data_IF_077370699517
#
_entry.id   IF_077370699517
#
_cell.length_a   1.000
_cell.length_b   1.000
_cell.length_c   1.000
_cell.angle_alpha   90.00
_cell.angle_beta   90.00
_cell.angle_gamma   90.00
#
_symmetry.space_group_name_H-M   'P 1'
#
loop_
_entity.id
_entity.type
_entity.pdbx_description
1 polymer ?
#
# COMPACT_ATOMS: atom_id res chain seq x y z
N UNK A 1 -10.03 -11.80 18.54
CA UNK A 1 -8.96 -11.35 18.05
C UNK A 1 -7.92 -11.67 18.43
N UNK A 2 -8.01 -11.16 19.66
CA UNK A 2 -6.34 -11.71 20.56
C UNK A 2 -6.18 -13.36 20.81
N UNK A 3 -6.74 -13.84 21.19
CA UNK A 3 -7.13 -15.29 20.90
C UNK A 3 -6.40 -16.21 19.40
N UNK A 4 -6.70 -15.41 18.29
CA UNK A 4 -6.39 -15.71 17.06
C UNK A 4 -5.01 -15.25 16.82
N UNK A 5 -4.35 -13.91 17.45
CA UNK A 5 -3.12 -13.12 17.51
C UNK A 5 -2.11 -14.61 17.87
N UNK A 6 -2.63 -14.76 19.70
CA UNK A 6 -2.00 -15.93 20.81
C UNK A 6 -2.18 -16.96 20.09
N UNK A 7 -2.62 -17.88 19.03
CA UNK A 7 -3.37 -18.86 18.62
C UNK A 7 -2.21 -19.15 17.22
N UNK A 8 -1.57 -18.31 16.47
CA UNK A 8 -1.30 -18.12 15.27
C UNK A 8 0.58 -17.97 16.02
N UNK A 9 0.83 -17.10 17.04
CA UNK A 9 1.87 -16.24 17.41
C UNK A 9 2.34 -17.79 17.79
N UNK A 10 1.95 -18.53 19.07
CA UNK A 10 1.69 -19.79 19.30
C UNK A 10 2.20 -21.11 18.81
N UNK A 11 1.82 -20.99 17.26
CA UNK A 11 2.17 -22.19 16.36
C UNK A 11 3.40 -21.62 15.65
N UNK A 12 3.53 -19.86 15.41
CA UNK A 12 4.63 -19.77 14.44
C UNK A 12 5.81 -19.82 15.81
N UNK A 13 5.77 -19.71 16.97
CA UNK A 13 6.57 -20.11 18.05
C UNK A 13 6.94 -21.49 17.99
N UNK A 14 5.95 -22.32 18.53
CA UNK A 14 5.90 -24.15 18.47
C UNK A 14 6.65 -24.76 17.33
N UNK A 15 6.84 -23.84 15.99
CA UNK A 15 7.70 -24.16 14.74
C UNK A 15 9.07 -23.65 14.42
N UNK A 16 9.38 -22.66 15.60
CA UNK A 16 10.63 -22.37 15.06
C UNK A 16 11.60 -22.57 16.75
N UNK A 17 10.69 -23.47 17.80
CA UNK A 17 11.74 -23.91 18.87
C UNK A 17 13.21 -24.34 18.63
N UNK A 18 14.25 -24.25 17.57
CA UNK A 18 15.01 -24.77 17.30
C UNK A 18 15.85 -23.86 17.66
N UNK A 19 15.79 -22.33 18.07
CA UNK A 19 16.55 -21.61 18.45
C UNK A 19 16.92 -21.07 20.01
N UNK A 20 18.16 -20.71 20.06
CA UNK A 20 18.96 -20.66 21.42
C UNK A 20 17.63 -19.27 22.77
N UNK A 21 17.71 -19.61 23.49
CA UNK A 21 16.69 -18.85 24.67
C UNK A 21 16.87 -17.01 24.34
N UNK A 22 18.61 -16.52 24.05
CA UNK A 22 19.33 -15.36 24.77
C UNK A 22 19.14 -14.35 23.66
N UNK A 23 18.45 -15.01 22.65
CA UNK A 23 18.49 -13.61 20.95
C UNK A 23 16.91 -13.41 20.65
N UNK A 24 16.15 -13.47 21.53
CA UNK A 24 14.40 -12.79 21.34
C UNK A 24 14.34 -12.13 20.37
N UNK A 25 14.93 -10.94 20.93
CA UNK A 25 14.92 -9.71 20.63
C UNK A 25 15.34 -9.69 18.16
N UNK A 26 16.74 -10.43 18.37
CA UNK A 26 17.34 -10.19 17.13
C UNK A 26 16.38 -11.62 16.66
N UNK A 27 15.69 -12.39 16.91
CA UNK A 27 15.15 -13.53 15.84
C UNK A 27 14.61 -12.58 15.08
N UNK A 28 14.87 -13.47 13.70
CA UNK A 28 14.16 -12.94 12.23
C UNK A 28 12.90 -13.94 12.06
N UNK A 29 11.68 -13.31 11.94
CA UNK A 29 10.36 -14.00 11.47
C UNK A 29 10.32 -13.94 9.82
N UNK A 30 10.48 -14.73 9.38
CA UNK A 30 10.21 -15.02 7.84
C UNK A 30 11.37 -15.39 7.29
N UNK A 31 10.50 -16.23 6.36
CA UNK A 31 11.72 -17.32 5.38
C UNK A 31 11.21 -16.95 3.93
N UNK A 32 10.10 -17.49 4.14
CA UNK A 32 9.55 -17.68 2.22
C UNK A 32 8.10 -17.02 2.24
N UNK A 33 7.79 -16.83 0.67
CA UNK A 33 6.32 -16.17 0.18
C UNK A 33 5.54 -17.83 -0.32
N UNK A 34 4.15 -18.26 0.37
CA UNK A 34 4.11 -19.04 -0.39
C UNK A 34 2.60 -19.33 -1.06
N UNK A 35 2.24 -18.27 -1.38
CA UNK A 35 0.94 -18.17 -2.24
C UNK A 35 0.42 -16.64 -2.31
N UNK A 36 0.39 -15.68 -3.80
CA UNK A 36 -0.12 -14.60 -3.67
C UNK A 36 -1.32 -14.67 -4.94
N UNK A 37 -1.82 -13.59 -4.76
CA UNK A 37 -2.88 -13.46 -5.68
C UNK A 37 -1.91 -12.15 -7.19
N UNK A 38 -1.23 -11.20 -6.52
CA UNK A 38 -0.55 -10.38 -7.51
C UNK A 38 0.88 -10.83 -8.11
N UNK A 39 1.53 -12.30 -8.15
CA UNK A 39 2.18 -13.36 -8.62
C UNK A 39 2.30 -13.20 -10.30
N UNK A 40 3.76 -12.23 -10.76
CA UNK A 40 4.23 -12.77 -11.68
C UNK A 40 5.11 -14.24 -11.29
N UNK A 41 4.40 -14.98 -11.88
CA UNK A 41 5.11 -16.70 -11.75
C UNK A 41 6.97 -16.45 -12.20
N UNK A 42 7.10 -15.72 -12.93
CA UNK A 42 8.30 -15.35 -13.79
C UNK A 42 9.64 -14.51 -13.04
N UNK A 43 9.30 -13.58 -11.98
CA UNK A 43 9.86 -12.41 -11.77
C UNK A 43 9.98 -12.57 -10.45
N UNK A 44 11.56 -13.40 -10.14
CA UNK A 44 12.44 -13.89 -9.02
C UNK A 44 12.77 -12.08 -8.03
N UNK A 45 11.69 -11.46 -7.70
CA UNK A 45 12.00 -10.48 -7.35
C UNK A 45 11.37 -10.72 -5.23
N UNK A 46 12.63 -10.48 -4.93
CA UNK A 46 12.67 -10.03 -3.62
C UNK A 46 11.71 -11.43 -2.99
N UNK A 47 11.84 -12.62 -2.64
CA UNK A 47 11.40 -14.11 -2.25
C UNK A 47 11.07 -14.21 -0.82
N UNK A 48 11.12 -13.00 0.11
CA UNK A 48 11.38 -13.10 1.73
C UNK A 48 10.97 -11.66 2.01
N UNK A 49 9.79 -12.17 2.62
CA UNK A 49 8.82 -10.84 3.89
C UNK A 49 9.89 -11.40 5.31
N UNK A 50 10.73 -10.41 5.65
CA UNK A 50 10.64 -10.63 7.19
C UNK A 50 10.58 -9.34 8.12
N UNK A 51 11.17 -9.63 9.49
CA UNK A 51 10.34 -9.10 10.54
C UNK A 51 11.22 -9.36 11.55
N UNK A 52 11.41 -8.56 12.30
CA UNK A 52 11.68 -8.50 13.93
C UNK A 52 11.23 -8.40 15.09
N UNK A 53 11.10 -9.03 16.36
CA UNK A 53 10.19 -8.63 17.15
C UNK A 53 10.66 -7.23 18.08
N UNK A 54 11.45 -6.39 17.45
CA UNK A 54 11.61 -5.30 18.13
C UNK A 54 10.98 -4.02 17.11
N UNK A 55 10.19 -4.64 15.69
CA UNK A 55 10.13 -3.65 15.02
C UNK A 55 8.42 -3.67 15.42
N UNK A 56 8.06 -4.74 16.30
CA UNK A 56 6.40 -4.66 16.76
C UNK A 56 6.12 -2.84 17.30
N UNK A 57 6.65 -2.67 18.36
CA UNK A 57 6.14 -1.43 18.71
C UNK A 57 6.02 -0.28 17.14
N UNK A 58 6.99 -0.41 16.55
CA UNK A 58 7.52 0.84 14.92
C UNK A 58 5.89 0.25 14.39
N UNK A 59 5.55 -1.27 14.43
CA UNK A 59 3.93 -1.18 13.22
C UNK A 59 2.84 -1.17 13.93
N UNK A 60 2.83 -0.71 15.47
CA UNK A 60 2.09 -0.86 16.14
C UNK A 60 1.77 1.29 16.02
N UNK A 61 2.67 2.11 16.20
CA UNK A 61 2.75 3.47 15.63
C UNK A 61 2.35 3.68 14.44
N UNK A 62 2.83 2.71 13.37
CA UNK A 62 2.03 2.86 12.01
C UNK A 62 0.74 2.40 12.13
N UNK A 63 -0.10 1.29 12.63
CA UNK A 63 -1.41 1.34 12.73
C UNK A 63 -1.94 2.63 13.25
N UNK A 64 -1.82 3.40 14.19
CA UNK A 64 -1.90 4.70 14.85
C UNK A 64 -1.99 5.93 14.03
N UNK A 65 -0.66 5.66 13.52
CA UNK A 65 -1.22 6.83 12.23
C UNK A 65 -1.67 6.61 10.92
N UNK A 66 -2.28 5.53 10.34
CA UNK A 66 -3.24 4.94 9.92
C UNK A 66 -4.40 5.13 10.28
N UNK A 67 -4.82 4.70 11.15
CA UNK A 67 -5.80 5.56 11.73
C UNK A 67 -6.27 6.59 11.63
N UNK A 68 -5.56 7.72 12.31
CA UNK A 68 -5.72 8.82 12.12
C UNK A 68 -5.83 9.54 10.78
N UNK A 69 -4.61 8.81 9.38
CA UNK A 69 -5.08 9.41 7.88
C UNK A 69 -6.33 8.62 7.68
N UNK A 70 -7.04 7.53 7.98
CA UNK A 70 -8.11 7.36 7.95
C UNK A 70 -9.06 8.17 8.67
N UNK A 71 -9.22 8.28 9.46
CA UNK A 71 -10.18 9.19 10.24
C UNK A 71 -10.01 11.03 9.75
N UNK A 72 -8.86 11.40 9.02
CA UNK A 72 -8.26 12.98 8.70
C UNK A 72 -9.37 12.54 6.97
N UNK A 73 -9.13 11.07 6.27
CA UNK A 73 -10.04 11.32 5.34
C UNK A 73 -11.38 10.79 5.24
N UNK A 74 -11.50 10.60 6.06
CA UNK A 74 -13.25 10.01 6.35
C UNK A 74 -13.58 11.54 6.32
N UNK A 75 -13.28 12.51 7.61
CA UNK A 75 -13.26 13.24 7.61
C UNK A 75 -13.54 14.80 6.67
N UNK A 76 -12.74 14.82 5.90
CA UNK A 76 -12.52 15.20 4.42
C UNK A 76 -13.78 14.82 3.73
N UNK A 77 -13.78 13.58 3.96
CA UNK A 77 -14.56 12.94 2.71
C UNK A 77 -16.71 13.19 3.22
N UNK A 78 -16.62 13.45 4.30
CA UNK A 78 -18.12 13.75 4.66
C UNK A 78 -18.09 15.49 4.44
N UNK A 79 -17.29 16.30 4.83
CA UNK A 79 -17.07 17.27 4.28
C UNK A 79 -17.69 17.56 3.02
N UNK A 80 -16.73 17.13 2.73
CA UNK A 80 -17.14 17.40 0.49
C UNK A 80 -18.38 16.77 0.25
N UNK A 81 -18.75 15.74 1.07
CA UNK A 81 -20.00 14.85 0.79
C UNK A 81 -21.28 15.65 1.19
N UNK A 82 -21.48 16.47 2.15
CA UNK A 82 -22.62 17.45 2.99
C UNK A 82 -22.35 18.46 1.96
N UNK A 83 -21.21 18.95 1.42
CA UNK A 83 -21.35 20.31 0.17
C UNK A 83 -21.55 19.18 -1.40
N UNK A 84 -21.31 18.45 -1.31
CA UNK A 84 -22.31 17.76 -2.75
C UNK A 84 -23.61 18.10 -2.74
N UNK A 85 -24.46 17.72 -1.33
CA UNK A 85 -25.45 17.47 -1.64
C UNK A 85 -26.15 18.52 -1.63
N UNK A 86 -26.03 19.44 -0.99
CA UNK A 86 -26.28 20.83 -1.23
C UNK A 86 -26.21 21.32 -2.33
N UNK A 87 -24.72 21.16 -3.17
CA UNK A 87 -24.76 22.40 -4.64
C UNK A 87 -24.75 21.07 -6.22
N UNK A 88 -24.84 20.03 -5.77
CA UNK A 88 -24.94 18.76 -7.02
C UNK A 88 -25.95 18.00 -6.70
N UNK A 89 -27.18 18.35 -6.39
CA UNK A 89 -28.22 17.21 -5.77
C UNK A 89 -27.79 16.06 -7.18
N UNK A 90 -28.49 14.80 -6.33
CA UNK A 90 -29.18 13.62 -7.42
C UNK A 90 -30.20 14.01 -8.68
N UNK A 91 -30.95 15.09 -8.29
CA UNK A 91 -31.93 15.39 -9.37
C UNK A 91 -31.45 15.78 -10.32
N UNK A 92 -30.31 16.31 -10.80
CA UNK A 92 -29.63 16.94 -11.67
C UNK A 92 -28.32 16.13 -12.48
N UNK A 93 -28.44 15.28 -13.13
CA UNK A 93 -27.35 14.32 -14.18
C UNK A 93 -27.02 15.10 -14.78
N UNK A 94 -26.70 16.50 -15.55
CA UNK A 94 -25.89 17.16 -16.13
C UNK A 94 -24.59 17.40 -15.32
N UNK A 95 -25.51 18.07 -14.18
CA UNK A 95 -24.03 18.64 -13.08
C UNK A 95 -23.19 17.59 -12.36
N UNK A 96 -24.09 16.52 -12.66
CA UNK A 96 -22.92 14.86 -11.78
C UNK A 96 -22.19 14.68 -13.09
N UNK A 97 -22.38 14.69 -14.12
CA UNK A 97 -21.72 14.56 -15.26
C UNK A 97 -20.46 15.77 -15.46
N UNK A 98 -20.80 16.78 -15.52
CA UNK A 98 -20.06 17.73 -15.39
C UNK A 98 -19.05 17.38 -14.15
N UNK A 99 -19.56 17.62 -12.70
CA UNK A 99 -18.56 17.15 -11.78
C UNK A 99 -17.25 15.85 -12.26
N UNK A 100 -17.58 14.72 -12.88
CA UNK A 100 -16.91 14.30 -13.46
C UNK A 100 -15.84 13.87 -14.54
N UNK A 101 -16.26 15.11 -15.59
CA UNK A 101 -15.87 15.57 -16.68
C UNK A 101 -14.87 16.46 -16.04
N UNK A 102 -14.87 17.01 -14.57
CA UNK A 102 -14.06 18.20 -14.06
C UNK A 102 -12.99 17.43 -13.30
N UNK A 103 -12.96 16.69 -12.46
CA UNK A 103 -12.21 15.67 -11.49
C UNK A 103 -11.09 14.59 -12.42
N UNK A 104 -11.81 14.61 -13.45
CA UNK A 104 -11.11 13.75 -14.30
C UNK A 104 -9.87 14.40 -15.34
N UNK A 105 -10.35 15.07 -15.70
CA UNK A 105 -9.38 16.84 -16.16
C UNK A 105 -8.50 17.42 -15.05
N UNK A 106 -8.78 17.42 -14.16
CA UNK A 106 -8.30 17.66 -12.78
C UNK A 106 -7.07 16.84 -12.44
N UNK A 107 -7.23 15.42 -12.28
CA UNK A 107 -6.42 14.16 -12.06
C UNK A 107 -5.71 14.08 -12.98
N UNK A 108 -5.92 14.42 -14.37
CA UNK A 108 -5.10 14.52 -15.61
C UNK A 108 -4.06 15.53 -15.40
N UNK A 109 -4.32 16.49 -15.26
CA UNK A 109 -3.64 17.58 -15.02
C UNK A 109 -2.50 17.40 -14.20
N UNK A 110 -3.35 16.99 -12.92
CA UNK A 110 -2.24 17.00 -12.12
C UNK A 110 -1.14 15.40 -11.89
N UNK A 111 -1.32 14.31 -12.71
CA UNK A 111 -0.38 13.71 -12.70
C UNK A 111 0.57 13.82 -13.97
N UNK A 112 -0.06 14.56 -14.93
CA UNK A 112 0.84 15.00 -15.90
C UNK A 112 1.74 16.27 -15.61
N UNK A 113 1.68 17.06 -14.87
CA UNK A 113 2.16 18.13 -14.22
C UNK A 113 3.29 16.93 -13.23
N UNK A 114 3.05 16.55 -12.35
CA UNK A 114 3.59 15.95 -11.31
C UNK A 114 4.63 15.26 -12.27
N UNK A 115 4.61 14.45 -13.03
CA UNK A 115 5.54 13.69 -13.52
C UNK A 115 6.17 14.29 -14.61
N UNK A 116 5.72 15.55 -15.31
CA UNK A 116 6.71 16.97 -15.74
C UNK A 116 7.63 17.54 -14.93
N UNK A 117 7.25 17.53 -13.61
CA UNK A 117 8.24 18.48 -12.82
C UNK A 117 9.28 17.40 -12.21
N UNK A 118 9.22 15.87 -13.03
CA UNK A 118 10.10 14.93 -12.06
C UNK A 118 11.71 15.83 -12.24
N UNK A 119 12.67 14.83 -11.53
CA UNK A 119 13.77 14.90 -11.31
C UNK A 119 14.13 13.56 -12.36
N UNK A 120 14.87 13.83 -13.60
CA UNK A 120 15.37 12.36 -14.08
C UNK A 120 16.96 11.32 -13.39
N UNK A 121 16.69 10.61 -13.33
CA UNK A 121 17.53 9.59 -13.07
C UNK A 121 18.26 8.60 -14.12
N UNK A 122 19.46 8.23 -13.95
CA UNK A 122 20.06 7.00 -14.98
C UNK A 122 19.26 5.60 -15.13
N UNK A 123 19.29 5.06 -15.96
CA UNK A 123 19.04 3.58 -15.75
C UNK A 123 19.76 2.88 -15.25
N UNK A 124 18.96 1.70 -15.03
CA UNK A 124 19.77 0.54 -14.36
C UNK A 124 20.95 0.06 -15.63
N UNK A 125 22.40 -0.33 -15.43
CA UNK A 125 23.26 -0.42 -16.13
C UNK A 125 22.91 -1.59 -17.40
N UNK A 126 22.04 -2.41 -16.99
CA UNK A 126 21.22 -3.98 -17.50
C UNK A 126 20.53 -3.67 -19.05
N UNK A 127 19.74 -2.37 -18.09
CA UNK A 127 18.69 -1.71 -18.77
C UNK A 127 18.90 -0.91 -20.31
N UNK A 128 20.16 -0.11 -19.43
CA UNK A 128 20.43 0.45 -20.81
C UNK A 128 21.16 -0.09 -21.78
N UNK A 129 21.99 -1.48 -21.42
CA UNK A 129 22.40 -2.51 -22.29
C UNK A 129 21.99 -3.54 -23.15
N UNK A 130 20.59 -3.47 -22.48
CA UNK A 130 19.73 -4.19 -23.39
C UNK A 130 19.27 -3.31 -24.47
N UNK A 131 18.87 -2.30 -24.00
CA UNK A 131 18.01 -1.29 -25.07
C UNK A 131 18.87 -0.65 -26.39
N UNK A 132 20.65 -0.33 -26.00
CA UNK A 132 21.19 0.12 -26.83
C UNK A 132 21.68 -1.58 -27.65
N UNK A 133 21.14 -2.43 -27.08
CA UNK A 133 21.68 -3.86 -27.93
C UNK A 133 20.53 -4.40 -28.95
N UNK A 134 18.93 -3.49 -28.40
CA UNK A 134 17.65 -4.06 -29.34
C UNK A 134 17.37 -3.41 -30.17
N UNK A 135 18.34 -2.35 -30.73
CA UNK A 135 18.52 -1.84 -32.63
C UNK A 135 19.41 -2.30 -33.30
N UNK A 136 20.34 -3.40 -32.92
CA UNK A 136 21.24 -4.41 -33.40
C UNK A 136 20.29 -5.98 -34.10
N UNK A 137 19.16 -6.15 -34.64
CA UNK A 137 18.42 -7.52 -35.12
C UNK A 137 19.72 -8.80 -34.62
N UNK A 138 20.04 -8.95 -33.55
CA UNK A 138 19.93 -10.53 -33.56
C UNK A 138 20.01 -10.47 -32.26
N UNK A 139 19.30 -10.77 -31.31
CA UNK A 139 19.17 -11.25 -29.89
C UNK A 139 20.58 -12.06 -29.80
N UNK A 140 21.57 -11.90 -28.67
CA UNK A 140 22.12 -12.53 -27.84
C UNK A 140 22.13 -12.70 -26.29
N UNK A 141 22.28 -13.19 -25.92
CA UNK A 141 22.48 -13.37 -24.32
C UNK A 141 23.28 -12.80 -23.62
N UNK A 142 22.24 -11.84 -22.96
CA UNK A 142 21.99 -11.37 -21.85
C UNK A 142 21.89 -12.11 -20.70
N UNK A 143 22.06 -13.25 -20.75
CA UNK A 143 22.40 -14.58 -20.26
C UNK A 143 23.68 -14.87 -19.48
N UNK A 144 23.73 -14.61 -18.42
CA UNK A 144 25.02 -14.95 -17.91
C UNK A 144 24.90 -16.46 -17.52
N UNK A 145 25.46 -17.67 -18.62
CA UNK A 145 25.30 -19.09 -18.28
C UNK A 145 25.47 -19.43 -17.13
N UNK A 146 26.19 -18.91 -15.76
CA UNK A 146 25.76 -19.73 -14.23
C UNK A 146 24.17 -19.00 -13.72
N UNK A 147 23.16 -18.02 -14.48
CA UNK A 147 22.19 -17.99 -13.41
C UNK A 147 21.43 -17.71 -14.64
N UNK A 148 20.18 -18.70 -14.75
CA UNK A 148 19.21 -18.78 -15.62
C UNK A 148 17.78 -18.07 -15.20
N UNK A 149 17.75 -16.72 -15.13
CA UNK A 149 16.33 -16.53 -14.97
C UNK A 149 16.19 -15.88 -16.61
N UNK A 150 15.52 -16.34 -17.15
CA UNK A 150 15.07 -16.08 -18.33
C UNK A 150 13.61 -15.84 -18.01
N UNK A 151 13.99 -13.99 -18.39
CA UNK A 151 12.96 -13.46 -18.40
C UNK A 151 12.19 -13.35 -19.47
N UNK A 152 10.79 -14.14 -19.21
CA UNK A 152 10.37 -14.26 -20.60
C UNK A 152 9.34 -12.76 -21.09
N UNK A 153 9.24 -12.63 -22.41
CA UNK A 153 8.56 -11.29 -23.16
C UNK A 153 7.57 -10.46 -22.69
N UNK A 154 7.10 -11.14 -21.55
CA UNK A 154 5.83 -10.17 -20.82
C UNK A 154 7.36 -9.34 -19.60
N UNK A 155 7.52 -10.30 -19.24
CA UNK A 155 8.57 -9.87 -17.78
C UNK A 155 9.37 -8.64 -18.26
N UNK A 156 9.85 -8.74 -19.48
CA UNK A 156 10.75 -7.32 -19.94
C UNK A 156 9.33 -6.41 -20.46
N UNK A 157 8.83 -6.43 -21.02
CA UNK A 157 7.59 -5.69 -21.16
C UNK A 157 7.64 -4.58 -19.83
N UNK A 158 7.04 -5.82 -18.42
CA UNK A 158 6.91 -4.89 -17.33
C UNK A 158 8.00 -3.86 -17.02
N UNK A 159 9.62 -4.42 -17.34
CA UNK A 159 10.13 -3.92 -16.60
C UNK A 159 10.57 -2.58 -17.80
N UNK A 160 10.18 -2.41 -18.61
CA UNK A 160 10.34 -1.46 -19.70
C UNK A 160 9.60 -0.09 -18.97
N UNK A 161 8.20 -0.78 -19.06
CA UNK A 161 7.10 0.19 -18.87
C UNK A 161 6.83 0.64 -17.02
N UNK A 162 7.79 0.48 -16.27
CA UNK A 162 8.37 0.53 -14.87
C UNK A 162 9.14 1.85 -14.61
N UNK A 163 10.17 1.98 -16.02
CA UNK A 163 11.41 3.05 -16.58
C UNK A 163 10.84 4.11 -17.45
N UNK A 164 9.56 4.87 -17.01
CA UNK A 164 9.43 5.66 -18.33
C UNK A 164 10.19 6.67 -18.38
N UNK A 165 10.84 7.19 -19.79
CA UNK A 165 11.42 8.20 -19.88
C UNK A 165 11.31 9.40 -21.01
N UNK A 166 9.72 9.37 -20.16
CA UNK A 166 9.14 10.68 -20.63
C UNK A 166 9.62 12.14 -19.65
N UNK A 167 9.82 13.23 -20.94
CA UNK A 167 10.34 14.66 -20.85
C UNK A 167 11.70 14.66 -20.04
N UNK A 168 12.51 13.15 -20.53
CA UNK A 168 14.29 12.80 -20.08
C UNK A 168 15.04 12.59 -21.05
N UNK A 169 16.04 12.84 -20.81
CA UNK A 169 17.11 12.49 -22.33
C UNK A 169 17.80 11.07 -22.25
N UNK A 170 18.19 10.57 -23.54
CA UNK A 170 18.01 8.98 -23.66
C UNK A 170 19.07 8.93 -22.48
N UNK A 171 18.84 7.47 -22.36
CA UNK A 171 19.58 6.35 -21.13
C UNK A 171 18.84 7.07 -19.39
N UNK A 172 17.91 8.28 -19.26
CA UNK A 172 17.31 7.98 -18.50
C UNK A 172 15.97 8.35 -18.06
N UNK A 173 15.44 7.87 -16.70
CA UNK A 173 13.92 7.76 -16.53
C UNK A 173 13.72 8.77 -16.00
N UNK A 174 12.13 8.70 -15.82
CA UNK A 174 11.58 9.99 -14.86
C UNK A 174 11.08 8.74 -13.53
N UNK A 175 11.66 9.88 -12.70
CA UNK A 175 11.26 9.37 -11.14
C UNK A 175 10.16 9.28 -10.69
N UNK A 176 9.46 10.31 -10.81
CA UNK A 176 7.67 10.21 -10.92
C UNK A 176 7.20 10.04 -11.88
N UNK A 177 7.59 9.87 -12.75
CA UNK A 177 6.87 8.92 -14.03
C UNK A 177 6.84 7.18 -13.54
N UNK A 178 7.32 6.65 -12.94
CA UNK A 178 6.98 5.28 -12.18
C UNK A 178 5.94 5.14 -11.56
N UNK A 179 5.64 6.56 -10.66
CA UNK A 179 4.46 6.04 -9.94
C UNK A 179 3.19 6.70 -10.25
N UNK A 180 3.16 7.86 -11.60
CA UNK A 180 2.01 8.94 -11.71
C UNK A 180 1.64 8.73 -13.04
N UNK A 181 2.46 7.76 -14.19
CA UNK A 181 2.29 7.49 -15.25
C UNK A 181 1.66 6.27 -15.81
N UNK A 182 2.23 5.33 -14.68
CA UNK A 182 2.02 3.66 -14.64
C UNK A 182 0.20 3.94 -14.02
N UNK A 183 -0.78 2.79 -14.51
CA UNK A 183 -1.97 2.62 -13.52
C UNK A 183 -1.67 2.26 -12.08
N UNK A 184 -2.51 2.74 -11.69
CA UNK A 184 -2.32 2.79 -9.89
C UNK A 184 -2.22 1.32 -9.49
N UNK A 185 -2.84 0.22 -10.16
CA UNK A 185 -2.99 -1.51 -9.40
C UNK A 185 -1.60 -1.56 -10.14
N UNK A 186 -0.52 -1.54 -11.01
CA UNK A 186 0.92 -1.22 -11.36
C UNK A 186 1.61 -0.84 -10.33
N UNK A 187 1.21 0.29 -9.91
CA UNK A 187 2.32 1.49 -8.84
C UNK A 187 2.38 0.42 -7.69
N UNK A 188 0.62 -0.02 -6.77
CA UNK A 188 0.57 -0.93 -6.25
C UNK A 188 1.73 -2.04 -5.89
N UNK A 189 1.35 -2.69 -7.38
CA UNK A 189 2.97 -3.96 -7.43
C UNK A 189 3.96 -3.62 -7.35
N UNK A 190 4.28 -1.87 -7.72
CA UNK A 190 5.72 -1.65 -7.96
C UNK A 190 6.28 -1.57 -6.00
N UNK A 191 5.17 -1.05 -5.45
CA UNK A 191 6.01 0.01 -4.29
C UNK A 191 5.96 -1.48 -3.41
N UNK A 192 5.38 -2.52 -3.88
CA UNK A 192 4.45 -3.90 -2.70
C UNK A 192 5.96 -4.95 -2.71
N UNK A 193 6.12 -4.88 -4.54
CA UNK A 193 6.90 -6.48 -4.87
C UNK A 193 7.95 -6.14 -5.73
N UNK A 194 7.69 -4.77 -6.48
CA UNK A 194 9.25 -4.78 -7.37
C UNK A 194 10.26 -3.81 -6.01
N UNK A 195 11.12 -4.76 -5.27
CA UNK A 195 12.42 -3.79 -5.20
C UNK A 195 12.98 -2.85 -5.34
N UNK A 196 12.28 -1.74 -3.54
CA UNK A 196 12.90 -0.86 -3.75
C UNK A 196 14.95 -0.66 -3.73
N UNK A 197 15.41 -1.71 -4.03
CA UNK A 197 16.82 -1.85 -4.12
C UNK A 197 17.09 -2.73 -5.42
N UNK A 198 17.91 -1.96 -6.20
CA UNK A 198 18.54 -3.09 -7.42
C UNK A 198 19.61 -2.94 -6.52
N UNK A 199 19.84 -4.44 -6.72
CA UNK A 199 21.40 -5.33 -6.62
C UNK A 199 22.15 -4.62 -8.01
N UNK A 200 22.45 -3.74 -7.83
CA UNK A 200 24.12 -3.40 -8.56
C UNK A 200 25.18 -4.86 -8.73
N UNK A 201 25.97 -4.97 -9.87
CA UNK A 201 27.37 -5.91 -9.38
C UNK A 201 27.98 -5.08 -8.58
N UNK A 202 28.21 -4.36 -8.08
CA UNK A 202 28.71 -3.68 -7.18
C UNK A 202 27.74 -3.54 -5.78
N UNK A 203 27.81 -4.08 -4.87
CA UNK A 203 27.11 -4.19 -3.54
C UNK A 203 26.17 -3.39 -3.04
N UNK A 204 26.08 -1.48 -3.40
CA UNK A 204 25.90 -0.86 -3.40
C UNK A 204 24.52 -0.76 -3.66
N UNK A 205 23.11 -0.94 -2.54
CA UNK A 205 22.20 -1.39 -2.99
C UNK A 205 21.17 0.24 -3.63
N UNK A 206 21.01 0.52 -4.79
CA UNK A 206 20.26 1.79 -5.17
C UNK A 206 19.12 2.10 -4.75
N UNK A 207 18.56 3.20 -4.29
CA UNK A 207 16.94 2.77 -4.11
C UNK A 207 16.16 4.18 -5.24
N UNK A 208 15.49 2.86 -5.31
CA UNK A 208 14.71 3.01 -7.09
C UNK A 208 13.46 4.37 -6.74
N UNK A 209 12.92 4.38 -5.58
CA UNK A 209 12.34 5.70 -5.87
C UNK A 209 13.40 7.00 -5.01
N UNK A 210 12.57 7.69 -4.83
CA UNK A 210 13.16 8.83 -4.14
C UNK A 210 12.33 9.05 -2.93
N UNK A 211 12.78 10.06 -1.72
CA UNK A 211 12.20 9.93 -0.99
C UNK A 211 11.01 11.15 -0.94
N UNK A 212 11.15 12.26 -1.95
CA UNK A 212 10.78 13.03 -2.64
C UNK A 212 9.61 12.46 -3.47
N UNK A 213 9.80 11.28 -4.12
CA UNK A 213 8.69 11.00 -5.06
C UNK A 213 8.06 10.36 -4.28
N UNK A 214 8.35 9.36 -3.37
CA UNK A 214 6.84 9.05 -2.32
C UNK A 214 5.98 10.27 -1.90
N UNK A 215 6.79 10.85 -1.32
CA UNK A 215 6.54 11.98 -0.46
C UNK A 215 4.73 12.43 -1.16
N UNK A 216 5.79 13.04 -2.42
CA UNK A 216 4.68 13.59 -3.83
C UNK A 216 3.42 13.00 -4.13
N UNK A 217 3.92 11.69 -4.06
CA UNK A 217 2.88 10.30 -4.48
C UNK A 217 1.76 10.40 -3.46
N UNK A 218 2.43 9.93 -2.20
CA UNK A 218 1.52 10.18 -0.96
C UNK A 218 0.36 11.50 -0.80
N UNK A 219 0.81 12.47 -0.91
CA UNK A 219 0.24 13.51 -0.58
C UNK A 219 -0.98 13.63 -1.95
N UNK A 220 -0.55 13.51 -3.21
CA UNK A 220 -1.30 13.53 -4.17
C UNK A 220 -2.50 12.72 -4.43
N UNK A 221 -2.01 11.44 -4.32
CA UNK A 221 -2.83 10.60 -4.59
C UNK A 221 -3.68 10.50 -3.27
N UNK A 222 -3.60 10.58 -2.24
CA UNK A 222 -4.30 11.01 -0.61
C UNK A 222 -5.47 12.22 -1.26
N UNK A 223 -5.09 13.31 -1.69
CA UNK A 223 -6.03 14.20 -2.31
C UNK A 223 -6.73 14.19 -3.19
N UNK A 224 -6.36 13.35 -4.31
CA UNK A 224 -7.06 12.79 -5.28
C UNK A 224 -8.53 11.69 -5.04
N UNK A 225 -7.68 10.44 -4.22
CA UNK A 225 -8.54 9.68 -3.30
C UNK A 225 -9.94 10.31 -2.74
N UNK A 226 -9.61 11.28 -1.78
CA UNK A 226 -10.64 12.29 -1.17
C UNK A 226 -11.68 12.67 -2.38
N UNK A 227 -11.20 13.62 -3.19
CA UNK A 227 -11.73 14.23 -4.19
C UNK A 227 -12.63 13.29 -5.01
N UNK A 228 -12.23 12.34 -5.58
CA UNK A 228 -12.86 11.18 -6.39
C UNK A 228 -13.68 10.32 -5.54
N UNK A 229 -13.93 10.11 -4.19
CA UNK A 229 -14.65 9.11 -3.57
C UNK A 229 -15.77 9.69 -3.02
N UNK A 230 -17.12 8.89 -3.89
CA UNK A 230 -18.62 10.07 -3.50
C UNK A 230 -19.15 10.86 -5.08
N UNK A 231 -18.03 10.85 -6.04
CA UNK A 231 -18.55 11.58 -7.60
C UNK A 231 -19.56 10.31 -7.99
N UNK A 232 -20.43 10.71 -8.64
CA UNK A 232 -21.26 10.13 -9.38
C UNK A 232 -21.05 9.01 -10.21
N UNK A 233 -20.00 8.61 -10.21
CA UNK A 233 -19.69 7.21 -10.96
C UNK A 233 -19.21 5.75 -9.94
N UNK A 234 -19.42 4.75 -10.65
CA UNK A 234 -18.82 3.44 -9.80
C UNK A 234 -17.53 3.63 -9.79
N UNK A 235 -16.57 3.92 -7.87
CA UNK A 235 -15.37 3.69 -8.11
C UNK A 235 -15.17 2.74 -6.87
N UNK A 236 -14.03 2.17 -6.91
CA UNK A 236 -13.31 1.46 -5.23
C UNK A 236 -12.74 2.62 -5.21
N UNK A 237 -12.70 2.17 -3.75
CA UNK A 237 -11.54 2.68 -2.66
C UNK A 237 -10.30 1.87 -2.14
N UNK A 238 -10.51 0.45 -2.18
CA UNK A 238 -9.71 -0.17 -1.88
C UNK A 238 -8.33 -0.11 -2.43
N UNK A 239 -8.05 -0.40 -3.58
CA UNK A 239 -6.60 0.00 -4.54
C UNK A 239 -5.90 1.36 -4.11
N UNK A 240 -6.60 2.36 -4.66
CA UNK A 240 -5.78 3.73 -4.00
C UNK A 240 -5.85 4.15 -2.17
N UNK A 241 -6.82 3.34 -1.38
CA UNK A 241 -5.90 3.25 -0.06
C UNK A 241 -4.80 2.45 0.37
N UNK A 242 -4.62 0.88 -0.46
CA UNK A 242 -3.68 0.27 -0.42
C UNK A 242 -2.26 0.98 -0.90
N UNK A 243 -2.38 2.33 -1.99
CA UNK A 243 -1.05 2.36 -2.50
C UNK A 243 -0.75 3.71 -1.93
N UNK A 244 -1.80 4.40 -1.83
CA UNK A 244 -1.35 5.41 -0.07
C UNK A 244 -0.91 4.73 0.67
N UNK A 245 -1.20 3.70 1.28
CA UNK A 245 -0.75 3.30 2.93
C UNK A 245 0.85 2.53 2.37
N UNK A 246 0.67 2.29 0.94
CA UNK A 246 2.45 1.57 1.12
C UNK A 246 3.50 2.49 0.75
N UNK A 247 2.81 3.59 -0.19
CA UNK A 247 4.24 5.00 0.08
C UNK A 247 4.23 5.72 1.72
N UNK A 248 3.36 5.31 2.22
CA UNK A 248 3.21 5.94 4.10
C UNK A 248 4.45 4.69 4.29
N UNK A 249 4.34 3.34 4.61
CA UNK A 249 4.61 2.54 4.75
C UNK A 249 6.54 2.34 4.47
N UNK A 250 6.47 3.09 3.00
CA UNK A 250 7.94 2.87 2.87
C UNK A 250 9.13 3.84 3.07
N UNK A 251 8.01 5.75 3.55
CA UNK A 251 8.15 6.31 3.70
C UNK A 251 8.97 6.24 5.67
N UNK A 252 8.19 5.65 6.40
CA UNK A 252 8.31 4.73 7.42
C UNK A 252 9.57 4.11 7.45
N UNK A 253 9.98 2.53 6.98
CA UNK A 253 10.79 2.17 6.66
C UNK A 253 12.26 2.33 6.39
N UNK A 254 11.84 3.59 5.34
CA UNK A 254 13.49 4.03 5.26
C UNK A 254 14.23 5.10 6.22
N UNK A 255 12.71 5.97 7.35
CA UNK A 255 12.78 6.07 8.37
C UNK A 255 13.66 5.61 9.36
N UNK A 256 13.01 4.34 9.32
CA UNK A 256 14.31 3.31 10.19
C UNK A 256 15.44 2.84 9.80
N UNK A 257 15.39 2.24 8.84
CA UNK A 257 16.63 2.59 8.10
C UNK A 257 18.15 3.20 8.52
N UNK A 258 17.33 4.40 7.98
CA UNK A 258 18.42 5.84 8.62
C UNK A 258 18.65 5.72 9.96
N UNK A 259 17.81 5.52 10.81
CA UNK A 259 17.80 5.38 12.41
C UNK A 259 18.97 4.07 12.33
N UNK A 260 18.43 3.26 12.29
CA UNK A 260 19.51 1.74 12.62
C UNK A 260 21.12 2.24 11.68
N UNK A 261 20.97 2.47 10.83
CA UNK A 261 22.41 2.58 10.03
C UNK A 261 23.30 3.62 11.27
N UNK A 262 22.52 4.87 12.12
CA UNK A 262 23.19 5.58 12.85
C UNK A 262 23.81 4.93 14.30
N UNK A 263 22.38 4.02 14.86
CA UNK A 263 23.07 3.34 16.14
C UNK A 263 24.14 1.45 15.52
N UNK A 264 24.25 1.88 14.45
CA UNK A 264 25.43 0.65 14.08
C UNK A 264 24.74 -0.80 14.52
N UNK A 265 23.02 -0.76 13.95
CA UNK A 265 22.52 -1.86 14.03
C UNK A 265 22.69 -2.54 12.17
N UNK A 266 23.19 -3.18 12.35
CA UNK A 266 23.86 -3.68 10.95
C UNK A 266 22.68 -4.93 10.42
N UNK A 267 21.69 -4.55 11.19
CA UNK A 267 20.65 -5.65 11.03
C UNK A 267 19.90 -5.43 8.89
N UNK A 268 19.66 -5.75 8.23
CA UNK A 268 18.64 -5.66 6.65
C UNK A 268 17.51 -6.05 7.44
N UNK A 269 17.05 -4.67 7.38
CA UNK A 269 15.86 -4.11 7.39
C UNK A 269 14.84 -4.34 5.80
N UNK A 270 13.79 -5.06 5.78
CA UNK A 270 13.29 -5.35 4.81
C UNK A 270 12.06 -4.24 4.65
N UNK A 271 12.19 -3.27 3.55
CA UNK A 271 11.19 -2.37 2.98
C UNK A 271 9.95 -2.53 2.62
N UNK A 272 9.89 -3.75 2.08
CA UNK A 272 8.29 -4.33 1.70
C UNK A 272 7.54 -5.28 2.55
N UNK A 273 8.22 -5.66 3.64
CA UNK A 273 7.59 -5.41 5.42
C UNK A 273 6.66 -4.33 5.28
N UNK A 274 7.15 -3.00 5.53
CA UNK A 274 7.13 -1.45 5.91
C UNK A 274 5.75 -1.21 5.13
N UNK A 275 6.08 -1.53 3.67
CA UNK A 275 5.38 -0.98 2.46
C UNK A 275 3.28 -2.07 3.20
N UNK A 276 3.71 -3.27 2.90
CA UNK A 276 2.42 -4.28 3.36
C UNK A 276 2.13 -3.69 4.51
N UNK A 277 2.56 -3.40 6.12
CA UNK A 277 2.19 -3.13 7.01
C UNK A 277 1.42 -1.44 6.67
N UNK A 278 1.98 -0.72 5.54
CA UNK A 278 1.42 0.57 5.76
C UNK A 278 0.31 0.68 5.15
N UNK A 279 0.45 -0.20 3.79
CA UNK A 279 -1.11 -0.17 3.16
C UNK A 279 -2.02 -0.90 3.92
N UNK A 280 -1.70 -1.73 4.94
CA UNK A 280 -2.94 -2.54 6.09
C UNK A 280 -3.39 -1.75 6.66
N UNK A 281 -2.42 -0.88 7.49
CA UNK A 281 -2.44 0.40 8.45
C UNK A 281 -3.74 1.64 7.42
N UNK A 282 -3.56 1.72 6.58
CA UNK A 282 -4.17 2.93 5.62
C UNK A 282 -5.87 1.93 5.64
N UNK A 283 -5.79 1.35 5.05
CA UNK A 283 -6.89 0.53 4.52
C UNK A 283 -7.81 -0.06 5.68
N UNK A 284 -7.26 -0.38 6.73
CA UNK A 284 -7.71 -0.67 8.06
C UNK A 284 -8.21 0.43 8.68
N UNK A 285 -7.85 1.37 8.68
CA UNK A 285 -7.95 2.77 8.98
C UNK A 285 -9.26 3.00 8.92
N UNK A 286 -9.02 3.18 7.13
CA UNK A 286 -10.33 3.88 6.41
C UNK A 286 -11.71 3.47 6.48
N UNK A 287 -11.57 1.63 6.22
CA UNK A 287 -13.23 0.86 6.48
C UNK A 287 -13.24 0.38 7.86
N UNK A 288 -12.34 0.58 8.72
CA UNK A 288 -12.73 -0.25 9.88
C UNK A 288 -12.87 -1.76 10.17
N UNK A 289 -12.68 -2.94 8.82
CA UNK A 289 -12.84 -4.05 9.07
C UNK A 289 -11.27 -4.57 9.63
N UNK A 290 -11.27 -5.76 10.56
CA UNK A 290 -10.18 -6.41 11.02
C UNK A 290 -9.77 -7.64 10.16
N UNK A 291 -10.47 -8.35 10.79
CA UNK A 291 -10.22 -10.19 10.08
C UNK A 291 -10.24 -10.26 8.40
N UNK A 292 -10.99 -9.46 7.41
CA UNK A 292 -11.09 -9.47 6.67
C UNK A 292 -10.29 -9.06 5.70
N UNK A 293 -9.71 -7.53 6.06
CA UNK A 293 -8.59 -6.71 5.67
C UNK A 293 -7.10 -7.71 5.95
N UNK A 294 -7.34 -8.04 7.04
CA UNK A 294 -5.75 -8.76 7.08
C UNK A 294 -5.72 -10.02 6.33
N UNK A 295 -6.91 -10.82 6.25
CA UNK A 295 -6.80 -12.16 5.26
C UNK A 295 -6.34 -11.61 3.64
N UNK A 296 -7.12 -9.89 3.34
CA UNK A 296 -6.97 -10.09 1.58
C UNK A 296 -5.64 -9.16 1.80
N UNK A 297 -4.92 -8.39 2.76
CA UNK A 297 -3.63 -8.24 2.80
C UNK A 297 -2.54 -9.83 2.43
N UNK A 298 -2.97 -10.62 3.24
CA UNK A 298 -2.27 -11.27 3.43
C UNK A 298 -2.23 -12.33 2.07
N UNK A 299 -3.19 -13.05 1.97
CA UNK A 299 -3.67 -13.82 0.83
C UNK A 299 -3.32 -12.83 -1.13
N UNK A 300 -3.04 -11.31 -1.02
CA UNK A 300 -2.57 -10.50 -2.17
C UNK A 300 -1.19 -10.25 -2.24
N UNK A 301 -0.65 -10.62 -0.91
CA UNK A 301 1.14 -10.64 -1.11
C UNK A 301 1.59 -11.97 -0.81
N UNK A 302 0.78 -12.58 -0.18
CA UNK A 302 1.14 -14.33 -0.14
C UNK A 302 2.69 -14.23 1.19
N UNK A 303 2.53 -13.35 1.79
CA UNK A 303 2.92 -13.35 3.61
C UNK A 303 2.20 -13.51 4.48
N UNK A 304 2.42 -14.74 4.55
CA UNK A 304 1.72 -15.82 5.76
C UNK A 304 2.54 -15.18 7.11
N UNK A 305 4.00 -15.47 6.81
CA UNK A 305 4.88 -15.10 8.38
C UNK A 305 3.75 -13.85 8.53
N UNK A 306 3.72 -12.54 8.11
CA UNK A 306 3.26 -11.28 8.73
C UNK A 306 1.54 -11.05 9.22
N UNK A 307 1.05 -11.99 9.20
CA UNK A 307 -0.10 -12.28 9.99
C UNK A 307 -0.51 -11.39 10.87
N UNK A 308 1.07 -12.17 12.30
CA UNK A 308 0.72 -11.56 13.62
C UNK A 308 1.19 -9.34 13.64
N UNK A 309 2.01 -9.02 12.95
CA UNK A 309 2.51 -7.70 12.71
C UNK A 309 0.76 -7.01 12.13
N UNK A 310 0.88 -7.49 10.69
CA UNK A 310 -0.35 -7.36 10.32
C UNK A 310 -1.73 -7.04 11.01
N UNK A 311 -2.22 -7.89 11.71
CA UNK A 311 -3.78 -7.72 12.79
C UNK A 311 -3.45 -6.78 14.10
N UNK A 312 -2.21 -6.39 14.41
CA UNK A 312 -1.76 -5.45 15.45
C UNK A 312 -1.86 -4.70 14.91
N UNK A 313 -1.62 -3.76 13.81
CA UNK A 313 -0.92 -2.66 13.07
C UNK A 313 -2.45 -2.29 12.37
N UNK A 314 -3.31 -3.55 12.08
CA UNK A 314 -5.00 -3.10 11.60
C UNK A 314 -5.55 -2.96 13.33
N UNK A 315 -5.77 -3.63 14.08
CA UNK A 315 -6.27 -2.56 15.31
C UNK A 315 -6.23 -1.85 15.68
N UNK A 316 -4.57 -1.33 16.22
CA UNK A 316 -4.48 -0.29 16.59
C UNK A 316 -4.94 0.86 15.23
N UNK A 317 -5.12 0.76 14.66
CA UNK A 317 -5.35 1.11 13.26
C UNK A 317 -6.89 1.57 13.67
N UNK A 318 -7.84 0.86 13.69
CA UNK A 318 -9.05 0.75 13.97
C UNK A 318 -9.60 1.19 15.43
N UNK A 319 -8.90 0.80 16.20
CA UNK A 319 -8.99 1.61 17.80
C UNK A 319 -8.69 3.26 17.85
N UNK A 320 -7.68 3.64 17.14
CA UNK A 320 -7.48 4.87 17.09
C UNK A 320 -8.26 5.55 16.45
N UNK A 321 -8.84 5.24 14.86
CA UNK A 321 -9.77 6.20 14.07
C UNK A 321 -11.39 5.75 14.61
N UNK A 322 -11.68 4.60 15.37
CA UNK A 322 -13.31 4.73 16.08
C UNK A 322 -13.15 5.86 17.09
N UNK A 323 -11.94 6.04 17.33
CA UNK A 323 -12.10 7.20 18.35
C UNK A 323 -12.95 8.47 17.57
N UNK A 324 -12.36 8.66 16.65
CA UNK A 324 -12.74 9.40 15.64
C UNK A 324 -14.09 10.08 14.51
N UNK A 325 -14.88 8.46 15.10
CA UNK A 325 -15.91 8.46 13.59
C UNK A 325 -15.78 7.23 13.42
N UNK A 326 -17.13 7.21 12.57
CA UNK A 326 -17.65 5.56 11.99
C UNK A 326 -16.79 5.43 10.62
N UNK A 327 -16.50 3.86 10.11
CA UNK A 327 -15.67 3.64 9.03
C UNK A 327 -16.38 4.55 7.64
N UNK A 328 -15.58 4.59 6.60
CA UNK A 328 -16.20 5.04 5.47
C UNK A 328 -17.54 4.64 5.15
N UNK A 329 -18.01 3.20 5.18
CA UNK A 329 -19.00 2.48 4.63
C UNK A 329 -20.11 3.30 5.36
N UNK A 330 -19.86 3.13 6.63
CA UNK A 330 -20.72 3.36 7.98
C UNK A 330 -21.59 4.25 7.92
N UNK A 331 -20.52 5.08 7.58
CA UNK A 331 -20.59 7.03 7.73
C UNK A 331 -21.54 7.05 6.36
N UNK A 332 -21.35 6.38 5.48
CA UNK A 332 -22.21 6.70 4.22
C UNK A 332 -23.58 6.66 3.87
N UNK A 333 -24.37 5.06 4.80
CA UNK A 333 -24.83 4.39 5.43
C UNK A 333 -26.09 5.40 5.97
N UNK A 334 -25.44 5.80 6.71
CA UNK A 334 -25.65 6.89 7.80
C UNK A 334 -26.25 8.09 6.77
N UNK A 335 -25.65 8.95 6.31
CA UNK A 335 -25.73 9.84 5.14
C UNK A 335 -26.76 9.62 4.38
N UNK A 336 -27.28 8.68 3.64
CA UNK A 336 -28.33 7.92 3.02
C UNK A 336 -29.82 7.87 3.71
N UNK A 337 -29.38 7.74 4.87
CA UNK A 337 -30.81 7.42 5.91
C UNK A 337 -31.17 6.09 5.73
N UNK A 338 -30.68 5.12 5.20
CA UNK A 338 -30.91 3.68 4.75
C UNK A 338 -30.97 2.85 5.91
N UNK A 339 -31.93 2.46 6.30
CA UNK A 339 -31.99 1.69 7.43
C UNK A 339 -31.60 0.29 7.96
N UNK A 340 -30.30 0.45 8.60
CA UNK A 340 -29.43 -0.87 8.73
C UNK A 340 -29.52 -1.34 10.38
N UNK A 341 -29.45 -2.94 10.03
CA UNK A 341 -29.57 -3.35 11.71
C UNK A 341 -28.31 -3.50 11.95
N UNK A 342 -27.72 -2.60 12.90
CA UNK A 342 -26.56 -2.50 13.78
C UNK A 342 -26.93 -4.53 14.57
N UNK A 343 -25.37 -4.34 14.57
CA UNK A 343 -25.37 -6.02 15.51
C UNK A 343 -25.63 -5.66 16.82
N UNK A 344 -26.26 -6.42 17.74
CA UNK A 344 -26.85 -6.27 19.01
C UNK A 344 -25.67 -5.99 20.11
N UNK A 345 -25.54 -4.84 20.47
CA UNK A 345 -24.54 -4.61 21.84
C UNK A 345 -25.05 -5.45 23.12
N UNK A 346 -24.23 -6.69 23.53
CA UNK A 346 -24.98 -7.64 24.77
C UNK A 346 -24.99 -6.69 25.77
N UNK A 347 -24.68 -5.78 25.68
CA UNK A 347 -24.53 -4.71 27.30
C UNK A 347 -25.94 -4.03 27.55
N UNK A 348 -26.68 -4.14 26.25
CA UNK A 348 -27.84 -3.07 27.01
C UNK A 348 -29.50 -4.61 27.06
N UNK A 349 -30.05 -4.15 28.17
CA UNK A 349 -31.13 -4.35 29.02
C UNK A 349 -32.06 -4.90 27.60
N UNK A 350 -33.06 -6.14 28.05
CA UNK A 350 -33.87 -6.91 27.14
C UNK A 350 -34.88 -6.17 27.10
N UNK A 351 -35.38 -6.08 25.50
CA UNK A 351 -36.45 -5.53 24.92
C UNK A 351 -37.73 -5.15 25.11
N UNK A 352 -37.36 -4.08 26.37
CA UNK A 352 -38.83 -2.90 26.75
C UNK A 352 -38.65 -1.85 25.83
N UNK A 353 -37.24 -1.58 25.39
CA UNK A 353 -37.18 -0.38 24.30
C UNK A 353 -37.62 -0.22 23.38
N UNK A 354 -37.43 -1.60 22.25
CA UNK A 354 -37.67 -1.26 21.44
C UNK A 354 -39.38 -1.63 20.61
N UNK A 355 -40.56 -1.11 21.61
CA UNK A 355 -41.61 -1.21 21.41
C UNK A 355 -42.43 -0.30 21.77
N UNK A 356 -41.76 1.22 21.63
CA UNK A 356 -42.45 1.97 21.41
C UNK A 356 -42.85 2.45 20.44
N UNK A 357 -43.93 2.05 19.84
CA UNK A 357 -44.56 2.71 18.23
C UNK A 357 -45.37 4.02 19.42
N UNK A 358 -44.70 5.58 18.69
CA UNK A 358 -45.26 6.68 18.97
C UNK A 358 -47.23 6.59 19.37
N UNK A 359 -47.51 6.97 20.33
CA UNK A 359 -48.49 7.70 20.59
C UNK A 359 -48.56 9.52 20.35
#
# INVERSE_FOLDING_TARGET
FLATCSGVLTVHWLNQLKWDSGDFLLARFGTHRDFGLFTDDQANYSNAFWWYVWEVPIFILMGAAGGLMGATFIALNMRLTHWRQRYIPTSSGNRRLVEVLVVVLVTCIVCFSATAASPCSPLPPLLARYRANATNTTLPDVIDPQNRYEYDERTLADIEDFYPQWMCAEGMYSTHGQLFLSPLSHTLKYLIHLGEVAKTQEDEGVHTFHVGSLLSFLLLIFGLMTWTYGVGAPTGLFVPTLAVGAAFGQLVGRGVMYLAERDHLSENIDLHTYAVVGAAAMLGGTTRMTISITLLVMETTGAMELIIPLMLTIFTAKLVGDRFGHGIYDAHIVIRGTPFLEEHDETGFPIADKLQTGE
#
